data_IF_624738398944
#
_entry.id   IF_624738398944
#
_cell.length_a   1.000
_cell.length_b   1.000
_cell.length_c   1.000
_cell.angle_alpha   90.00
_cell.angle_beta   90.00
_cell.angle_gamma   90.00
#
_symmetry.space_group_name_H-M   'P 1'
#
loop_
_entity.id
_entity.type
_entity.pdbx_description
1 polymer ?
#
# COMPACT_ATOMS: atom_id res chain seq x y z
N UNK A 1 4.01 -18.43 34.45
CA UNK A 1 4.16 -16.97 34.98
C UNK A 1 5.12 -16.66 34.37
N UNK A 2 5.04 -16.30 33.42
CA UNK A 2 6.09 -15.42 32.35
C UNK A 2 5.18 -13.77 32.15
N UNK A 3 4.89 -12.66 32.43
CA UNK A 3 4.62 -11.78 32.85
C UNK A 3 6.07 -10.40 32.85
N UNK A 4 6.19 -11.15 31.42
CA UNK A 4 7.30 -9.60 31.38
C UNK A 4 6.81 -8.30 31.51
N UNK A 5 7.23 -7.22 32.12
CA UNK A 5 7.36 -5.90 32.42
C UNK A 5 7.52 -5.82 30.70
N UNK A 6 6.12 -5.47 30.71
CA UNK A 6 5.94 -4.49 29.23
C UNK A 6 5.75 -2.30 30.48
N UNK A 7 7.09 -1.81 29.77
CA UNK A 7 7.44 -0.84 29.82
C UNK A 7 5.91 0.48 30.00
N UNK A 8 5.33 0.95 30.82
CA UNK A 8 4.69 1.77 30.66
C UNK A 8 4.44 2.92 29.68
N UNK A 9 5.58 3.13 29.45
CA UNK A 9 5.00 3.92 28.03
C UNK A 9 5.12 3.04 26.53
N UNK A 10 5.34 1.53 26.18
CA UNK A 10 4.47 0.80 25.62
C UNK A 10 3.20 1.17 25.69
N UNK A 11 2.29 0.49 26.96
CA UNK A 11 0.57 0.81 26.96
C UNK A 11 0.39 2.12 26.34
N UNK A 12 0.95 3.08 27.16
CA UNK A 12 0.54 4.38 26.75
C UNK A 12 0.75 5.06 25.03
N UNK A 13 1.85 4.23 24.73
CA UNK A 13 1.88 4.49 23.40
C UNK A 13 0.82 3.81 22.69
N UNK A 14 0.15 2.14 22.24
CA UNK A 14 -0.37 1.90 22.31
C UNK A 14 -2.37 2.49 22.25
N UNK A 15 -2.02 3.06 23.89
CA UNK A 15 -3.15 3.77 23.60
C UNK A 15 -3.85 4.93 22.75
N UNK A 16 -2.37 5.57 22.84
CA UNK A 16 -2.45 6.81 21.88
C UNK A 16 -2.73 6.11 20.32
N UNK A 17 -1.44 5.20 19.75
CA UNK A 17 -2.14 4.67 18.71
C UNK A 17 -3.38 4.48 18.22
N UNK A 18 -4.18 3.65 19.09
CA UNK A 18 -5.53 3.20 19.06
C UNK A 18 -6.35 4.49 19.14
N UNK A 19 -5.73 5.63 20.33
CA UNK A 19 -7.33 6.56 20.34
C UNK A 19 -7.30 7.55 18.82
N UNK A 20 -6.20 7.26 18.18
CA UNK A 20 -5.77 8.37 17.38
C UNK A 20 -6.34 7.13 15.68
N UNK A 21 -6.44 6.37 15.76
CA UNK A 21 -6.77 5.26 15.01
C UNK A 21 -8.55 5.38 14.83
N UNK A 22 -9.27 5.11 16.29
CA UNK A 22 -10.56 5.20 16.29
C UNK A 22 -11.13 7.24 15.81
N UNK A 23 -10.41 7.67 16.45
CA UNK A 23 -10.70 9.39 15.52
C UNK A 23 -10.55 9.77 14.14
N UNK A 24 -9.48 9.54 13.61
CA UNK A 24 -9.62 9.28 12.64
C UNK A 24 -10.42 8.48 11.57
N UNK A 25 -10.95 7.28 11.65
CA UNK A 25 -11.91 6.54 11.19
C UNK A 25 -13.30 7.14 11.29
N UNK A 26 -13.42 7.94 12.19
CA UNK A 26 -14.84 8.39 12.71
C UNK A 26 -15.64 9.05 11.57
N UNK A 27 -16.90 8.74 11.20
CA UNK A 27 -17.68 8.85 10.19
C UNK A 27 -17.58 7.75 9.11
N UNK A 28 -16.42 7.07 8.60
CA UNK A 28 -16.12 6.23 7.73
C UNK A 28 -16.49 4.67 7.50
N UNK A 29 -17.32 4.15 8.69
CA UNK A 29 -17.36 3.03 8.61
C UNK A 29 -18.59 2.57 7.50
N UNK A 30 -19.44 2.99 6.94
CA UNK A 30 -20.29 2.70 6.12
C UNK A 30 -19.67 2.81 4.01
N UNK A 31 -18.51 3.66 4.34
CA UNK A 31 -17.69 3.24 2.74
C UNK A 31 -16.89 2.02 2.47
N UNK A 32 -16.80 1.78 1.33
CA UNK A 32 -16.18 1.02 0.59
C UNK A 32 -14.49 1.30 1.33
N UNK A 33 -14.05 0.47 1.11
CA UNK A 33 -12.22 0.25 1.55
C UNK A 33 -11.18 1.44 0.67
N UNK A 34 -11.80 1.70 -0.50
CA UNK A 34 -11.25 2.67 -1.39
C UNK A 34 -11.20 3.89 -0.66
N UNK A 35 -12.59 4.02 -0.87
CA UNK A 35 -13.46 5.25 -0.34
C UNK A 35 -12.99 5.43 0.94
N UNK A 36 -13.11 4.71 2.32
CA UNK A 36 -12.79 4.81 3.51
C UNK A 36 -11.33 4.92 3.25
N UNK A 37 -10.35 4.83 2.38
CA UNK A 37 -8.94 5.27 3.09
C UNK A 37 -8.51 6.90 2.70
N UNK A 38 -9.45 7.19 1.70
CA UNK A 38 -9.76 9.04 1.66
C UNK A 38 -10.15 9.50 2.45
N UNK A 39 -11.29 8.93 2.98
CA UNK A 39 -11.95 10.05 3.96
C UNK A 39 -11.42 9.97 5.53
N UNK A 40 -10.49 9.11 5.70
CA UNK A 40 -9.52 8.65 6.81
C UNK A 40 -8.52 9.61 6.73
N UNK A 41 -7.46 9.84 5.75
CA UNK A 41 -6.96 11.12 5.16
C UNK A 41 -7.53 12.92 5.15
N UNK A 42 -8.65 12.78 4.90
CA UNK A 42 -9.76 13.55 5.08
C UNK A 42 -10.01 14.17 6.42
N UNK A 43 -10.20 12.89 7.76
CA UNK A 43 -10.37 13.20 8.94
C UNK A 43 -9.25 13.71 9.62
N UNK A 44 -8.05 12.77 9.48
CA UNK A 44 -6.33 13.47 9.50
C UNK A 44 -6.20 14.72 9.23
N UNK A 45 -6.83 15.41 7.88
CA UNK A 45 -5.97 16.77 7.35
C UNK A 45 -6.92 17.80 8.63
N UNK A 46 -8.25 17.18 8.77
CA UNK A 46 -9.39 18.10 9.39
C UNK A 46 -8.26 18.65 10.66
N UNK A 47 -8.01 17.75 11.21
CA UNK A 47 -7.78 17.79 12.71
C UNK A 47 -6.14 18.18 13.39
N UNK A 48 -5.42 18.09 11.91
CA UNK A 48 -4.28 18.96 11.99
C UNK A 48 -4.15 20.14 10.95
N UNK A 49 -5.91 20.61 11.01
CA UNK A 49 -5.89 21.90 10.61
C UNK A 49 -6.87 22.73 12.22
N UNK A 50 -7.69 21.99 12.62
CA UNK A 50 -8.21 22.58 13.63
C UNK A 50 -6.88 22.53 14.89
N UNK A 51 -5.89 22.04 15.28
CA UNK A 51 -4.72 22.00 15.91
C UNK A 51 -3.97 23.31 15.06
N UNK A 52 -3.90 23.49 14.40
CA UNK A 52 -3.01 24.69 13.42
C UNK A 52 -3.63 25.89 14.13
N UNK A 53 -5.31 26.09 13.51
CA UNK A 53 -5.64 27.08 13.69
C UNK A 53 -5.73 27.49 15.19
N UNK A 54 -6.21 27.13 16.01
CA UNK A 54 -6.46 26.73 17.23
C UNK A 54 -5.14 27.42 17.87
N UNK A 55 -3.96 26.94 17.19
CA UNK A 55 -2.47 27.77 17.96
C UNK A 55 -2.48 28.91 17.11
N UNK A 56 -2.72 29.31 16.20
CA UNK A 56 -2.70 30.94 15.71
C UNK A 56 -3.59 31.65 16.83
N UNK A 57 -4.94 31.17 16.88
CA UNK A 57 -5.96 31.86 17.79
C UNK A 57 -4.92 32.11 19.03
N UNK A 58 -4.32 31.22 19.83
CA UNK A 58 -3.17 31.31 21.09
C UNK A 58 -2.71 32.64 20.44
N UNK A 59 -1.26 32.36 19.56
CA UNK A 59 -0.49 33.10 19.15
C UNK A 59 -0.87 34.52 19.20
N UNK A 60 -2.19 34.61 18.20
CA UNK A 60 -2.56 36.33 18.40
C UNK A 60 -3.34 36.43 19.60
N UNK A 61 -4.37 35.98 20.10
CA UNK A 61 -4.83 36.42 21.84
C UNK A 61 -3.43 36.94 22.69
N UNK A 62 -2.09 36.04 22.58
CA UNK A 62 -0.78 36.30 23.29
C UNK A 62 -0.46 37.47 22.91
N UNK A 63 -0.31 37.73 21.69
CA UNK A 63 0.09 39.39 21.31
C UNK A 63 -0.66 40.41 21.06
N UNK A 64 -1.81 40.34 20.97
CA UNK A 64 -3.11 41.54 21.20
C UNK A 64 -4.69 40.97 20.98
N UNK A 65 -4.92 40.70 22.24
CA UNK A 65 -6.13 40.47 21.94
C UNK A 65 -7.21 41.49 21.37
N UNK A 66 -7.46 42.53 21.97
CA UNK A 66 -8.19 43.42 21.53
C UNK A 66 -8.01 43.95 19.84
N UNK A 67 -6.67 43.74 19.52
CA UNK A 67 -6.77 43.98 18.30
C UNK A 67 -6.52 42.76 17.13
N UNK A 68 -6.36 41.97 17.44
CA UNK A 68 -6.62 40.80 16.60
C UNK A 68 -7.83 40.32 17.00
N UNK A 69 -8.85 40.59 17.71
CA UNK A 69 -10.36 39.73 18.20
C UNK A 69 -10.75 39.09 17.20
N UNK A 70 -10.79 39.95 15.58
CA UNK A 70 -11.16 39.06 14.32
C UNK A 70 -10.59 37.84 13.73
N UNK A 71 -9.22 38.20 13.67
CA UNK A 71 -8.71 37.01 13.45
C UNK A 71 -8.96 35.73 14.32
N UNK A 72 -8.64 36.45 15.82
CA UNK A 72 -8.59 35.04 16.99
C UNK A 72 -10.20 33.88 16.51
N UNK A 73 -11.12 34.84 16.37
CA UNK A 73 -12.69 33.93 16.50
C UNK A 73 -12.88 33.38 14.47
N UNK A 74 -12.15 34.03 13.77
CA UNK A 74 -12.01 33.44 12.62
C UNK A 74 -11.27 32.20 12.71
N UNK A 75 -10.16 32.09 13.00
CA UNK A 75 -9.40 30.86 13.68
C UNK A 75 -10.37 29.63 14.84
N UNK A 76 -10.53 30.14 15.51
CA UNK A 76 -11.71 29.02 16.55
C UNK A 76 -13.11 28.44 15.63
N UNK A 77 -13.57 29.03 14.89
CA UNK A 77 -14.66 28.97 14.36
C UNK A 77 -14.27 28.13 12.87
N UNK A 78 -12.67 28.37 12.20
CA UNK A 78 -11.83 27.13 11.35
C UNK A 78 -11.47 26.04 12.00
N UNK A 79 -11.10 25.98 13.43
CA UNK A 79 -11.10 24.71 14.12
C UNK A 79 -12.27 24.17 14.68
N UNK A 80 -12.80 24.73 14.90
CA UNK A 80 -14.23 23.87 15.40
C UNK A 80 -15.38 23.22 13.64
N UNK A 81 -14.54 23.93 12.50
CA UNK A 81 -15.14 23.55 11.23
C UNK A 81 -14.72 22.13 11.20
N UNK A 82 -12.83 22.33 11.17
CA UNK A 82 -12.05 21.20 10.71
C UNK A 82 -12.27 20.31 11.65
N UNK A 83 -13.10 20.37 13.10
CA UNK A 83 -12.62 19.17 13.78
C UNK A 83 -13.96 18.29 13.53
N UNK A 84 -15.11 19.14 12.56
CA UNK A 84 -16.40 18.61 12.32
C UNK A 84 -16.19 17.56 11.10
N UNK A 85 -15.06 17.15 10.75
CA UNK A 85 -15.09 16.69 9.45
C UNK A 85 -15.69 15.04 9.10
N UNK A 86 -15.79 14.49 10.55
CA UNK A 86 -16.40 12.92 10.22
C UNK A 86 -17.88 13.53 10.07
N UNK A 87 -18.77 14.45 10.67
CA UNK A 87 -19.94 14.83 10.34
C UNK A 87 -20.34 15.32 9.09
N UNK A 88 -19.46 15.53 8.27
CA UNK A 88 -19.78 15.88 6.78
C UNK A 88 -19.60 14.82 5.79
N UNK A 89 -19.13 13.47 5.71
CA UNK A 89 -19.15 12.37 5.70
C UNK A 89 -20.63 11.78 5.18
N UNK A 90 -21.42 12.09 6.02
CA UNK A 90 -22.82 11.66 6.19
C UNK A 90 -23.79 12.43 5.13
N UNK A 91 -22.98 13.21 4.48
CA UNK A 91 -23.73 14.22 3.23
C UNK A 91 -22.60 13.57 1.68
N UNK A 92 -22.27 12.81 1.88
CA UNK A 92 -21.28 11.94 0.41
C UNK A 92 -19.96 12.02 0.63
N UNK A 93 -19.42 11.28 0.24
CA UNK A 93 -17.66 10.97 0.31
C UNK A 93 -16.91 12.32 -0.77
N UNK A 94 -17.37 13.01 -0.80
CA UNK A 94 -17.04 14.72 -1.47
C UNK A 94 -16.89 15.71 -0.26
N UNK A 95 -18.10 15.48 0.22
CA UNK A 95 -18.98 17.16 1.31
C UNK A 95 -17.46 17.37 2.21
N UNK A 96 -17.04 16.59 3.06
CA UNK A 96 -16.09 17.11 4.25
C UNK A 96 -14.67 17.90 3.73
N UNK A 97 -14.22 17.02 2.65
CA UNK A 97 -13.17 18.23 1.69
C UNK A 97 -13.49 18.86 0.69
N UNK A 98 -14.99 19.21 0.39
CA UNK A 98 -15.34 20.84 -0.20
C UNK A 98 -15.13 21.58 0.87
N UNK A 99 -16.16 20.96 1.99
CA UNK A 99 -16.38 21.78 3.19
C UNK A 99 -14.71 22.44 3.71
N UNK A 100 -13.58 21.17 3.82
CA UNK A 100 -12.43 21.89 4.10
C UNK A 100 -11.78 22.76 3.61
N UNK A 101 -11.74 22.82 1.60
CA UNK A 101 -11.30 23.47 0.67
C UNK A 101 -11.62 24.81 1.01
N UNK A 102 -13.08 24.70 0.56
CA UNK A 102 -13.94 26.25 0.92
C UNK A 102 -13.57 27.16 2.34
N UNK A 103 -13.44 26.20 3.26
CA UNK A 103 -13.26 27.16 4.71
C UNK A 103 -11.61 27.83 4.27
N UNK A 104 -10.41 26.55 4.08
CA UNK A 104 -9.59 27.33 3.84
C UNK A 104 -9.30 28.48 2.81
N UNK A 105 -10.00 28.20 1.75
CA UNK A 105 -9.73 29.91 0.57
C UNK A 105 -10.33 30.92 1.35
N UNK A 106 -11.38 30.51 2.16
CA UNK A 106 -12.06 31.64 2.75
C UNK A 106 -11.09 32.48 4.15
N UNK A 107 -10.82 31.85 4.74
CA UNK A 107 -9.89 31.80 5.77
C UNK A 107 -8.33 32.82 5.63
N UNK A 108 -7.62 31.67 4.36
CA UNK A 108 -7.26 32.68 3.57
C UNK A 108 -7.13 34.04 2.93
N UNK A 109 -8.04 33.98 2.30
CA UNK A 109 -8.68 35.31 1.12
C UNK A 109 -8.41 36.38 2.86
N UNK A 110 -9.40 35.70 3.74
CA UNK A 110 -9.57 37.07 4.80
C UNK A 110 -8.35 37.48 5.50
N UNK A 111 -7.50 36.32 5.88
CA UNK A 111 -6.12 35.97 6.65
C UNK A 111 -5.35 37.34 5.53
N UNK A 112 -5.09 37.38 4.37
CA UNK A 112 -4.46 37.97 3.48
C UNK A 112 -4.83 39.34 3.30
N UNK A 113 -6.11 39.63 3.41
CA UNK A 113 -6.92 40.72 3.61
C UNK A 113 -6.19 41.40 4.71
N UNK A 114 -6.70 41.14 5.96
CA UNK A 114 -6.09 41.49 7.26
C UNK A 114 -4.68 41.75 7.68
N UNK A 115 -3.82 41.17 7.58
CA UNK A 115 -2.48 41.08 7.44
C UNK A 115 -1.79 41.60 6.57
N UNK A 116 -2.30 41.93 5.06
CA UNK A 116 -1.58 42.21 3.73
C UNK A 116 -1.20 41.37 2.98
N UNK A 117 -0.57 40.86 2.20
CA UNK A 117 0.51 40.37 1.48
C UNK A 117 1.39 40.10 1.65
N UNK A 118 1.98 41.29 2.28
CA UNK A 118 3.66 40.57 3.05
C UNK A 118 3.36 39.62 4.24
N UNK A 119 2.18 38.94 4.87
CA UNK A 119 2.00 38.09 5.48
C UNK A 119 2.52 36.51 4.67
N UNK A 120 2.54 36.61 3.39
CA UNK A 120 3.04 35.33 3.13
C UNK A 120 2.07 34.45 2.59
N UNK A 121 0.80 34.66 3.75
CA UNK A 121 -0.39 33.69 3.66
C UNK A 121 -1.22 32.77 2.62
N UNK A 122 -1.32 33.89 1.41
CA UNK A 122 -1.60 33.75 -0.34
C UNK A 122 -0.87 32.63 -0.73
N UNK A 123 -0.13 32.37 -0.01
CA UNK A 123 0.98 30.97 -0.61
C UNK A 123 0.57 29.84 -0.48
N UNK A 124 -0.20 29.69 0.51
CA UNK A 124 -1.09 28.37 1.13
C UNK A 124 -1.68 27.81 0.09
N UNK A 125 -2.62 28.80 -0.91
CA UNK A 125 -3.20 28.16 -1.73
C UNK A 125 -2.41 26.93 -2.70
N UNK A 126 -1.43 27.63 -3.43
CA UNK A 126 -0.65 25.87 -3.65
C UNK A 126 -0.61 24.87 -2.94
N UNK A 127 -0.19 25.37 -1.17
CA UNK A 127 -0.41 23.92 -0.66
C UNK A 127 -1.88 22.95 -0.12
N UNK A 128 -3.01 24.06 -0.52
CA UNK A 128 -4.28 23.27 -0.40
C UNK A 128 -4.84 22.92 -1.70
N UNK A 129 -4.03 23.57 -3.09
CA UNK A 129 -3.94 23.27 -3.75
C UNK A 129 -3.43 21.39 -4.44
N UNK A 130 -2.74 21.09 -3.69
CA UNK A 130 -1.80 20.01 -3.62
C UNK A 130 -2.06 18.86 -2.72
N UNK A 131 -2.94 19.95 -1.90
CA UNK A 131 -3.83 18.54 -0.22
C UNK A 131 -5.01 18.05 -1.36
N UNK A 132 -5.40 18.93 -2.24
CA UNK A 132 -6.99 18.20 -3.24
C UNK A 132 -6.54 17.37 -3.41
N UNK A 133 -5.46 16.49 -4.01
CA UNK A 133 -5.00 15.50 -5.00
C UNK A 133 -5.34 14.15 -3.96
N UNK A 134 -5.15 14.88 -2.95
CA UNK A 134 -4.47 13.55 -1.58
C UNK A 134 -6.55 13.05 -1.35
N UNK A 135 -7.14 14.11 -0.97
CA UNK A 135 -8.11 14.34 -0.31
C UNK A 135 -9.10 13.52 -1.32
N UNK A 136 -9.17 14.17 -2.74
CA UNK A 136 -10.17 13.76 -3.72
C UNK A 136 -10.10 12.53 -4.46
N UNK A 137 -8.67 12.01 -5.07
CA UNK A 137 -7.83 11.35 -5.20
C UNK A 137 -8.15 11.75 -7.16
N UNK A 138 -7.77 10.96 -8.07
CA UNK A 138 -7.84 11.32 -9.49
C UNK A 138 -9.03 10.75 -9.96
N UNK A 139 -9.92 10.11 -9.42
CA UNK A 139 -11.46 9.82 -9.52
C UNK A 139 -11.99 11.01 -9.87
N UNK A 140 -11.84 11.95 -9.21
CA UNK A 140 -12.73 13.35 -9.24
C UNK A 140 -11.82 14.58 -9.50
N UNK A 141 -10.72 14.23 -10.78
CA UNK A 141 -10.25 15.21 -11.21
C UNK A 141 -10.84 16.97 -11.56
N UNK A 142 -12.30 16.23 -11.72
CA UNK A 142 -12.80 17.63 -12.36
C UNK A 142 -12.68 18.80 -11.42
N UNK A 143 -13.16 18.08 -9.79
CA UNK A 143 -13.66 19.04 -8.78
C UNK A 143 -12.11 19.50 -8.01
N UNK A 144 -10.66 18.75 -8.15
CA UNK A 144 -9.57 18.87 -8.04
C UNK A 144 -9.25 20.02 -8.70
N UNK A 145 -9.55 20.16 -9.81
CA UNK A 145 -8.93 21.37 -11.40
C UNK A 145 -10.16 22.33 -10.85
N UNK A 146 -11.21 22.18 -10.65
CA UNK A 146 -12.18 23.50 -10.09
C UNK A 146 -11.22 23.93 -8.86
N UNK A 147 -11.04 23.57 -7.55
CA UNK A 147 -10.10 23.81 -6.51
C UNK A 147 -8.65 24.39 -6.72
N UNK A 148 -8.12 23.73 -7.87
CA UNK A 148 -6.49 24.51 -7.89
C UNK A 148 -7.16 25.57 -8.67
N UNK A 149 -7.73 25.87 -9.89
CA UNK A 149 -8.25 27.18 -10.26
C UNK A 149 -8.45 27.79 -9.59
N UNK A 150 -9.65 27.86 -8.54
CA UNK A 150 -10.27 28.42 -7.22
C UNK A 150 -9.31 29.62 -6.80
N UNK A 151 -8.37 28.38 -6.28
CA UNK A 151 -7.11 29.21 -5.57
C UNK A 151 -6.10 29.68 -6.06
N UNK A 152 -5.88 29.63 -7.36
CA UNK A 152 -4.93 30.19 -8.54
C UNK A 152 -6.08 31.82 -8.87
N UNK A 153 -7.16 31.81 -8.47
CA UNK A 153 -7.97 32.64 -9.08
C UNK A 153 -7.54 33.95 -7.55
N UNK A 154 -8.12 33.16 -6.40
CA UNK A 154 -7.98 33.59 -5.58
C UNK A 154 -6.49 34.25 -4.93
N UNK A 155 -5.29 33.36 -5.36
CA UNK A 155 -4.27 33.97 -5.00
C UNK A 155 -3.84 35.30 -6.22
N UNK A 156 -4.24 35.23 -7.47
CA UNK A 156 -3.88 36.51 -8.24
C UNK A 156 -4.98 37.21 -7.69
N UNK A 157 -6.20 37.33 -7.36
CA UNK A 157 -6.73 38.23 -6.79
C UNK A 157 -6.35 39.24 -5.26
N UNK A 158 -5.90 38.07 -4.33
CA UNK A 158 -4.70 38.69 -3.62
C UNK A 158 -3.71 39.50 -3.81
N UNK A 159 -2.96 39.41 -4.82
CA UNK A 159 -1.82 40.30 -5.79
C UNK A 159 -2.48 41.47 -6.23
N UNK A 160 -3.71 41.58 -6.32
CA UNK A 160 -4.40 42.82 -7.07
C UNK A 160 -5.51 43.68 -6.29
N UNK A 161 -5.68 42.91 -5.51
CA UNK A 161 -6.68 43.68 -4.52
C UNK A 161 -6.01 44.05 -2.72
N UNK A 162 -4.81 43.48 -2.65
CA UNK A 162 -3.89 44.01 -1.43
C UNK A 162 -2.49 44.37 -1.51
N UNK A 163 -2.43 45.59 -1.89
CA UNK A 163 -1.28 46.25 -2.13
C UNK A 163 -0.18 46.69 -0.70
N UNK A 164 1.04 46.54 -0.81
CA UNK A 164 1.89 46.23 0.11
C UNK A 164 1.42 47.87 0.88
N UNK A 165 1.65 46.87 2.77
CA UNK A 165 1.47 47.97 3.88
C UNK A 165 -0.28 48.58 3.53
N UNK A 166 -1.04 47.77 3.22
CA UNK A 166 -2.62 47.51 3.62
C UNK A 166 -3.06 46.94 4.94
N UNK A 167 -2.32 46.69 5.66
CA UNK A 167 -2.71 45.96 7.02
C UNK A 167 -3.91 46.79 7.39
N UNK A 168 -4.70 46.31 8.39
CA UNK A 168 -6.04 46.76 8.53
C UNK A 168 -5.84 47.56 9.71
N UNK A 169 -4.49 47.17 10.22
CA UNK A 169 -3.67 47.94 11.85
C UNK A 169 -2.07 47.87 11.61
N UNK A 170 -1.98 48.87 12.13
CA UNK A 170 -0.37 48.68 12.35
C UNK A 170 0.52 47.77 13.17
N UNK A 171 0.00 46.79 12.37
CA UNK A 171 0.68 45.69 13.11
C UNK A 171 2.91 45.69 12.87
N UNK A 172 3.30 44.98 13.97
CA UNK A 172 4.70 45.16 13.73
C UNK A 172 5.36 44.68 12.89
N UNK A 173 6.77 44.84 12.05
CA UNK A 173 6.87 44.30 11.22
C UNK A 173 8.00 42.86 11.37
N UNK A 174 8.40 42.78 13.00
CA UNK A 174 8.97 41.56 13.01
C UNK A 174 7.86 40.16 12.59
N UNK A 175 6.45 40.33 13.78
CA UNK A 175 5.45 39.93 13.36
C UNK A 175 4.71 39.35 12.01
N UNK A 176 4.68 40.24 11.28
CA UNK A 176 4.33 40.04 9.86
C UNK A 176 5.45 38.92 9.33
N UNK A 177 6.84 39.26 9.44
CA UNK A 177 7.91 38.97 8.95
C UNK A 177 7.85 36.70 9.53
N UNK A 178 7.40 36.54 10.84
CA UNK A 178 6.94 35.39 11.91
C UNK A 178 6.38 34.77 11.14
N UNK A 179 5.00 35.52 10.76
CA UNK A 179 3.48 34.92 10.16
C UNK A 179 4.24 34.44 8.45
N UNK A 180 5.28 35.65 7.54
CA UNK A 180 5.67 34.94 6.33
C UNK A 180 6.90 33.47 6.45
N UNK A 181 8.08 33.75 7.65
CA UNK A 181 8.33 32.58 7.94
C UNK A 181 7.37 31.15 8.04
N UNK A 182 6.55 31.46 8.76
CA UNK A 182 5.68 30.37 9.02
C UNK A 182 4.93 30.08 8.05
N UNK A 183 4.34 30.83 6.87
CA UNK A 183 3.59 30.37 6.13
C UNK A 183 4.18 29.37 4.88
N UNK A 184 5.62 29.98 4.86
CA UNK A 184 6.81 29.40 3.59
C UNK A 184 7.12 28.18 4.16
N UNK A 185 7.28 28.02 5.15
CA UNK A 185 8.03 27.08 5.61
C UNK A 185 7.16 26.15 5.82
N UNK A 186 5.76 25.91 5.98
CA UNK A 186 4.90 25.26 5.86
C UNK A 186 4.69 24.61 4.89
N UNK A 187 3.99 25.52 3.78
CA UNK A 187 3.91 25.46 2.35
C UNK A 187 5.01 24.56 2.08
N UNK A 188 6.48 24.86 2.12
CA UNK A 188 7.56 23.73 1.75
C UNK A 188 6.99 22.42 2.03
N UNK A 189 6.98 22.50 3.60
CA UNK A 189 6.68 21.08 4.31
C UNK A 189 5.43 20.58 3.37
N UNK A 190 4.19 20.92 3.51
CA UNK A 190 3.20 20.67 2.96
C UNK A 190 3.46 19.93 1.16
N UNK A 191 4.28 20.49 0.76
CA UNK A 191 4.10 19.80 -1.08
C UNK A 191 5.19 18.68 -0.72
N UNK A 192 6.49 18.94 0.03
CA UNK A 192 7.47 17.73 0.30
C UNK A 192 6.59 16.65 0.88
N UNK A 193 5.27 16.54 1.84
CA UNK A 193 5.15 15.35 2.13
C UNK A 193 3.94 14.51 0.97
N UNK A 194 3.14 16.09 0.74
CA UNK A 194 2.68 15.44 -0.23
C UNK A 194 3.06 14.49 -1.40
N UNK A 195 4.86 15.24 -2.06
CA UNK A 195 5.39 14.16 -3.12
C UNK A 195 5.78 13.17 -2.34
N UNK A 196 6.25 13.17 -1.44
CA UNK A 196 6.65 11.61 -0.39
C UNK A 196 5.90 11.12 -0.46
N UNK A 197 4.58 10.97 0.02
CA UNK A 197 2.94 10.37 -0.27
C UNK A 197 2.91 9.53 -1.21
N UNK A 198 3.38 10.78 -2.26
CA UNK A 198 2.67 9.76 -3.64
C UNK A 198 3.87 9.16 -4.46
N UNK A 199 5.11 9.23 -4.34
CA UNK A 199 6.74 8.55 -4.35
C UNK A 199 6.51 7.37 -3.23
N UNK A 200 5.78 7.06 -2.23
CA UNK A 200 5.91 6.07 -1.43
C UNK A 200 4.45 5.21 -1.90
N UNK A 201 3.40 5.98 -2.42
CA UNK A 201 2.40 4.83 -2.88
C UNK A 201 2.95 4.57 -4.55
N UNK A 202 3.76 4.79 -5.18
CA UNK A 202 4.02 4.41 -6.46
C UNK A 202 5.04 3.58 -6.27
N UNK A 203 6.05 3.61 -5.67
CA UNK A 203 6.67 2.86 -4.99
C UNK A 203 6.48 1.52 -4.45
N UNK A 204 5.31 1.44 -3.32
CA UNK A 204 4.78 0.59 -3.16
C UNK A 204 3.81 -0.04 -4.51
N UNK A 205 3.19 0.44 -5.05
CA UNK A 205 2.11 -0.41 -5.90
C UNK A 205 3.29 -1.13 -6.68
N UNK A 206 4.60 0.06 -7.40
CA UNK A 206 5.68 -1.44 -8.13
C UNK A 206 5.95 -2.24 -7.40
N UNK A 207 6.20 -2.48 -6.16
CA UNK A 207 6.52 -3.84 -5.21
C UNK A 207 5.81 -4.82 -5.63
N UNK A 208 4.18 -4.50 -5.17
CA UNK A 208 3.76 -4.96 -5.15
C UNK A 208 3.24 -6.38 -6.71
N UNK A 209 3.28 -4.89 -7.24
CA UNK A 209 3.31 -6.01 -8.77
C UNK A 209 4.38 -6.59 -9.38
N UNK A 210 5.51 -6.55 -8.98
CA UNK A 210 6.69 -7.23 -9.20
C UNK A 210 6.92 -8.34 -8.25
N UNK A 211 6.31 -8.14 -6.79
CA UNK A 211 6.30 -9.30 -5.87
C UNK A 211 5.17 -10.35 -6.49
N UNK A 212 4.13 -10.22 -6.91
CA UNK A 212 2.95 -10.70 -7.89
C UNK A 212 2.96 -11.33 -9.21
N UNK A 213 4.34 -10.84 -9.79
CA UNK A 213 4.91 -11.27 -10.91
C UNK A 213 5.86 -12.67 -10.78
N UNK A 214 6.91 -12.47 -9.44
CA UNK A 214 7.62 -13.31 -9.16
C UNK A 214 7.37 -14.76 -8.23
N UNK A 215 6.01 -14.06 -7.79
CA UNK A 215 5.35 -15.32 -7.23
C UNK A 215 4.55 -16.40 -8.30
N UNK A 216 4.75 -15.47 -9.65
CA UNK A 216 4.30 -16.55 -10.96
C UNK A 216 5.15 -17.40 -11.69
N UNK A 217 6.42 -16.85 -12.18
CA UNK A 217 7.10 -16.61 -13.01
C UNK A 217 8.88 -16.46 -12.50
N UNK A 218 10.00 -17.66 -12.98
CA UNK A 218 11.19 -17.36 -11.94
C UNK A 218 11.45 -15.52 -12.60
N UNK A 219 12.40 -15.59 -12.04
CA UNK A 219 13.04 -13.78 -11.54
C UNK A 219 13.77 -13.62 -13.37
N UNK A 220 14.32 -14.59 -13.49
CA UNK A 220 14.80 -14.33 -15.06
C UNK A 220 13.96 -14.24 -16.09
N UNK A 221 12.65 -14.72 -15.88
CA UNK A 221 11.88 -14.77 -17.26
C UNK A 221 11.02 -13.97 -17.06
N UNK A 222 10.80 -13.07 -15.79
CA UNK A 222 10.05 -12.16 -15.41
C UNK A 222 10.79 -10.88 -15.92
N UNK A 223 12.26 -10.53 -15.44
CA UNK A 223 12.91 -9.94 -15.82
C UNK A 223 13.03 -9.94 -17.95
N UNK A 224 12.59 -11.09 -18.35
CA UNK A 224 12.90 -11.00 -20.37
C UNK A 224 11.26 -10.82 -20.63
N UNK A 225 10.35 -10.55 -20.08
CA UNK A 225 8.98 -10.75 -20.40
C UNK A 225 8.87 -8.84 -20.23
N UNK A 226 9.31 -8.76 -19.34
CA UNK A 226 9.36 -7.00 -19.10
C UNK A 226 10.06 -6.58 -20.19
N UNK A 227 11.23 -6.68 -20.24
CA UNK A 227 11.97 -6.41 -21.32
C UNK A 227 11.58 -6.66 -23.04
N UNK A 228 10.94 -7.38 -23.27
CA UNK A 228 10.46 -7.75 -24.55
C UNK A 228 8.87 -8.90 -24.64
N UNK A 229 7.98 -7.43 -24.50
CA UNK A 229 6.73 -8.06 -23.85
C UNK A 229 6.05 -8.28 -25.38
N UNK A 230 5.34 -9.62 -25.34
CA UNK A 230 5.13 -10.45 -26.43
C UNK A 230 6.09 -11.26 -27.07
N UNK A 231 7.01 -11.14 -27.14
CA UNK A 231 8.03 -12.35 -27.57
C UNK A 231 7.77 -13.72 -26.99
N UNK A 232 7.84 -14.97 -27.30
CA UNK A 232 7.77 -16.32 -26.87
C UNK A 232 8.87 -16.38 -26.13
N UNK A 233 9.28 -16.81 -24.92
CA UNK A 233 10.04 -17.12 -23.87
C UNK A 233 9.99 -19.08 -24.16
N UNK A 234 11.11 -18.91 -24.78
CA UNK A 234 11.37 -20.95 -25.27
C UNK A 234 12.56 -21.11 -24.75
N UNK A 235 13.58 -21.59 -23.91
CA UNK A 235 14.51 -22.14 -24.04
C UNK A 235 14.75 -23.53 -23.61
N UNK A 236 15.63 -24.30 -24.06
CA UNK A 236 15.86 -25.73 -24.62
C UNK A 236 17.32 -26.20 -23.08
N UNK A 237 17.15 -27.14 -22.16
CA UNK A 237 17.86 -27.70 -21.21
C UNK A 237 18.13 -28.85 -22.16
N UNK A 238 19.86 -28.72 -21.54
CA UNK A 238 20.32 -29.96 -22.28
C UNK A 238 20.08 -31.28 -21.03
N UNK A 239 20.36 -30.74 -19.92
CA UNK A 239 19.97 -31.54 -18.81
C UNK A 239 19.48 -30.93 -17.53
N UNK A 240 18.43 -31.54 -16.94
CA UNK A 240 17.36 -31.46 -15.90
C UNK A 240 16.76 -32.73 -15.22
N UNK A 241 17.08 -32.62 -13.66
CA UNK A 241 15.83 -33.63 -13.49
C UNK A 241 14.66 -33.11 -13.20
N UNK A 242 13.73 -33.78 -13.14
CA UNK A 242 11.95 -33.86 -12.89
C UNK A 242 11.02 -34.62 -12.08
N UNK A 243 10.23 -33.99 -11.66
CA UNK A 243 10.26 -34.19 -10.07
C UNK A 243 8.53 -34.28 -10.09
N UNK A 244 8.06 -35.42 -9.96
CA UNK A 244 6.33 -35.58 -9.65
C UNK A 244 6.51 -36.41 -8.57
N UNK A 245 5.05 -35.92 -8.01
CA UNK A 245 4.72 -35.89 -6.43
C UNK A 245 3.11 -36.14 -6.67
N UNK A 246 2.92 -37.23 -6.57
CA UNK A 246 0.99 -37.71 -5.66
C UNK A 246 0.48 -37.87 -4.73
N UNK A 247 -0.27 -37.63 -4.38
CA UNK A 247 -0.93 -38.47 -2.99
C UNK A 247 -1.21 -39.36 -3.34
N UNK A 248 -1.26 -40.62 -2.74
CA UNK A 248 -1.97 -41.77 -2.51
C UNK A 248 -2.97 -41.61 -1.96
N UNK A 249 -4.06 -42.10 -2.83
CA UNK A 249 -5.70 -42.83 -2.52
C UNK A 249 -6.64 -41.07 -2.15
N UNK A 250 -5.85 -39.97 -2.99
CA UNK A 250 -6.47 -38.61 -2.55
C UNK A 250 -7.61 -38.76 -3.19
N UNK A 251 -8.24 -39.71 -4.12
CA UNK A 251 -9.28 -39.19 -4.84
C UNK A 251 -10.75 -40.03 -3.71
N UNK A 252 -9.77 -41.31 -3.44
CA UNK A 252 -11.14 -41.68 -1.96
C UNK A 252 -11.37 -40.87 -1.24
N UNK A 253 -10.03 -39.65 -0.74
CA UNK A 253 -9.61 -39.07 0.77
C UNK A 253 -10.62 -38.15 0.89
N UNK A 254 -10.50 -37.22 -0.71
CA UNK A 254 -11.73 -36.10 -1.13
C UNK A 254 -12.73 -36.25 -1.38
N UNK A 255 -13.18 -37.89 -1.33
CA UNK A 255 -14.70 -37.79 -1.40
C UNK A 255 -15.30 -38.11 0.41
N UNK A 256 -14.64 -38.13 1.01
CA UNK A 256 -14.91 -38.22 2.85
C UNK A 256 -14.65 -37.08 3.63
N UNK A 257 -14.11 -35.92 2.94
CA UNK A 257 -13.69 -34.68 3.12
C UNK A 257 -14.49 -33.53 2.69
N UNK A 258 -14.90 -32.69 3.70
CA UNK A 258 -15.26 -31.48 3.26
C UNK A 258 -14.52 -30.44 2.44
N UNK A 259 -14.67 -29.78 1.30
CA UNK A 259 -14.00 -29.34 0.17
C UNK A 259 -12.84 -28.14 0.78
N UNK A 260 -13.63 -27.01 1.82
CA UNK A 260 -12.79 -26.46 2.55
C UNK A 260 -11.55 -27.29 2.99
N UNK A 261 -11.83 -28.39 4.14
CA UNK A 261 -10.82 -29.28 5.18
C UNK A 261 -9.61 -30.04 4.03
N UNK A 262 -10.32 -30.15 2.47
CA UNK A 262 -9.56 -30.65 1.39
C UNK A 262 -8.48 -29.67 1.49
N UNK A 263 -8.81 -28.57 0.49
CA UNK A 263 -8.21 -27.34 0.37
C UNK A 263 -6.81 -26.55 1.45
N UNK A 264 -7.53 -26.89 2.72
CA UNK A 264 -6.54 -26.88 3.98
C UNK A 264 -5.53 -27.46 4.10
N UNK A 265 -5.58 -29.18 3.84
CA UNK A 265 -4.90 -29.95 3.80
C UNK A 265 -3.85 -30.19 2.86
N UNK A 266 -4.27 -29.66 1.41
CA UNK A 266 -3.56 -29.45 0.28
C UNK A 266 -2.47 -28.01 0.54
N UNK A 267 -3.19 -27.62 0.76
CA UNK A 267 -2.65 -26.08 1.40
C UNK A 267 -1.15 -26.00 2.72
N UNK A 268 -1.66 -27.06 3.51
CA UNK A 268 -0.70 -27.39 3.82
C UNK A 268 0.35 -28.08 3.96
N UNK A 269 -0.06 -29.00 2.93
CA UNK A 269 0.92 -29.70 2.68
C UNK A 269 1.81 -29.34 1.54
N UNK A 270 1.32 -28.49 0.41
CA UNK A 270 2.08 -27.83 -0.83
C UNK A 270 3.16 -26.43 0.22
N UNK A 271 2.63 -25.56 1.21
CA UNK A 271 3.83 -25.03 1.70
C UNK A 271 4.94 -25.77 2.35
N UNK A 272 4.59 -27.16 3.02
CA UNK A 272 5.72 -27.91 3.38
C UNK A 272 7.24 -28.36 1.75
N UNK A 273 6.23 -28.36 0.87
CA UNK A 273 7.22 -28.51 0.13
C UNK A 273 7.27 -27.25 -1.10
N UNK A 274 7.30 -26.30 -0.93
CA UNK A 274 7.29 -25.03 -1.36
C UNK A 274 8.51 -25.25 -0.60
N UNK A 275 8.81 -24.94 0.43
CA UNK A 275 9.76 -24.50 1.63
C UNK A 275 11.26 -25.73 1.18
N UNK A 276 10.83 -26.64 1.26
CA UNK A 276 11.59 -27.75 0.89
C UNK A 276 12.18 -27.66 -0.52
N UNK A 277 11.50 -27.16 -1.55
CA UNK A 277 12.08 -26.77 -3.04
C UNK A 277 12.77 -25.65 -2.74
N UNK A 278 12.45 -24.99 -2.18
CA UNK A 278 13.42 -23.10 -1.76
C UNK A 278 14.89 -23.66 -1.38
N UNK A 279 14.89 -24.47 0.26
CA UNK A 279 15.95 -25.21 0.34
C UNK A 279 16.70 -25.57 0.15
N UNK A 280 15.99 -26.57 -0.83
CA UNK A 280 17.16 -27.32 -2.21
C UNK A 280 17.87 -26.71 -3.33
N UNK A 281 16.94 -25.34 -3.19
CA UNK A 281 17.20 -24.43 -4.63
C UNK A 281 16.36 -25.15 -6.04
N UNK A 282 15.79 -26.05 -5.90
CA UNK A 282 14.68 -26.41 -6.84
C UNK A 282 13.53 -25.68 -7.12
N UNK A 283 13.56 -25.44 -8.24
CA UNK A 283 12.34 -24.57 -9.26
C UNK A 283 10.66 -25.43 -8.85
N UNK A 284 9.51 -24.51 -8.25
CA UNK A 284 8.33 -25.20 -8.21
C UNK A 284 7.83 -24.79 -9.23
N UNK A 285 7.65 -26.16 -10.84
CA UNK A 285 6.63 -25.45 -11.87
C UNK A 285 5.05 -25.46 -11.64
N UNK A 286 4.70 -26.17 -10.89
CA UNK A 286 2.76 -26.04 -10.87
C UNK A 286 2.56 -27.20 -9.92
N UNK A 287 1.46 -26.75 -9.50
CA UNK A 287 0.38 -28.54 -9.07
C UNK A 287 -0.60 -28.79 -10.33
N UNK A 288 -0.84 -29.91 -10.10
CA UNK A 288 -2.24 -30.71 -10.55
C UNK A 288 -2.87 -31.38 -9.75
N UNK A 289 -3.91 -31.02 -9.29
CA UNK A 289 -4.66 -31.41 -8.43
C UNK A 289 -3.98 -32.02 -7.11
N UNK A 290 -3.97 -32.82 -6.80
CA UNK A 290 -3.10 -33.31 -5.46
C UNK A 290 -1.62 -33.91 -6.24
N UNK A 291 -0.97 -33.10 -7.80
CA UNK A 291 0.21 -33.53 -7.74
C UNK A 291 0.86 -32.49 -7.95
N UNK A 292 2.13 -32.35 -7.48
CA UNK A 292 3.49 -31.39 -7.45
C UNK A 292 4.46 -31.32 -8.37
N UNK A 293 4.95 -31.13 -9.08
CA UNK A 293 5.99 -30.60 -9.93
C UNK A 293 6.88 -29.74 -9.97
N UNK A 294 8.11 -30.20 -10.07
CA UNK A 294 9.49 -29.30 -9.74
C UNK A 294 10.56 -29.81 -10.55
N UNK A 295 11.61 -28.91 -10.93
CA UNK A 295 12.94 -29.41 -11.26
C UNK A 295 13.76 -28.50 -10.99
N UNK A 296 15.42 -29.54 -10.76
CA UNK A 296 16.25 -29.07 -10.72
C UNK A 296 17.12 -28.72 -11.65
N UNK A 297 17.73 -27.65 -11.89
CA UNK A 297 18.81 -26.97 -13.23
C UNK A 297 18.30 -26.38 -14.09
N UNK A 298 17.13 -25.98 -13.50
CA UNK A 298 16.15 -24.59 -14.15
C UNK A 298 15.82 -23.60 -12.75
N UNK A 299 15.46 -22.16 -13.04
CA UNK A 299 15.77 -21.60 -14.20
C UNK A 299 17.22 -21.34 -14.54
N UNK A 300 18.27 -21.54 -13.41
CA UNK A 300 19.62 -21.54 -13.80
C UNK A 300 20.18 -22.83 -13.74
N UNK A 301 21.03 -23.06 -14.49
CA UNK A 301 21.91 -24.44 -14.63
C UNK A 301 22.95 -24.76 -13.55
N UNK A 302 22.56 -25.82 -13.06
CA UNK A 302 23.50 -26.35 -11.82
C UNK A 302 23.81 -27.43 -12.27
N UNK A 303 24.67 -27.96 -11.64
CA UNK A 303 25.78 -29.41 -11.77
C UNK A 303 25.31 -30.40 -11.04
N UNK A 304 24.46 -30.23 -10.07
CA UNK A 304 23.90 -30.90 -9.24
C UNK A 304 22.32 -31.16 -9.02
N UNK A 305 21.61 -30.75 -10.16
CA UNK A 305 20.25 -30.58 -9.78
C UNK A 305 19.93 -32.35 -9.70
N UNK A 306 20.58 -32.94 -10.21
CA UNK A 306 20.14 -34.53 -9.38
C UNK A 306 20.28 -35.09 -8.11
N UNK A 307 21.06 -34.28 -7.64
CA UNK A 307 21.07 -34.36 -5.95
C UNK A 307 19.91 -33.80 -5.06
N UNK A 308 19.49 -32.26 -5.56
CA UNK A 308 18.65 -31.27 -5.19
C UNK A 308 17.37 -32.39 -5.40
N UNK A 309 17.06 -32.47 -6.49
CA UNK A 309 15.80 -33.06 -6.56
C UNK A 309 15.41 -34.34 -5.96
N UNK A 310 16.27 -35.45 -5.19
CA UNK A 310 16.79 -36.39 -4.45
C UNK A 310 16.14 -36.04 -3.29
N UNK A 311 17.08 -34.66 -2.90
CA UNK A 311 17.34 -34.59 -1.47
C UNK A 311 15.86 -33.98 -1.05
N UNK A 312 14.81 -32.95 -2.28
CA UNK A 312 13.49 -32.80 -2.26
C UNK A 312 12.67 -34.12 -1.87
N UNK A 313 12.96 -35.52 -2.88
CA UNK A 313 11.93 -36.51 -2.43
C UNK A 313 11.45 -36.46 -1.16
N UNK A 314 12.91 -36.79 -0.74
CA UNK A 314 13.38 -36.97 0.40
C UNK A 314 12.65 -36.29 1.62
N UNK A 315 12.70 -35.01 2.04
CA UNK A 315 11.96 -34.21 2.62
C UNK A 315 10.89 -34.07 2.50
N UNK A 316 9.86 -34.25 1.31
CA UNK A 316 8.68 -34.27 0.83
C UNK A 316 7.82 -35.62 1.34
N UNK A 317 8.92 -36.55 1.76
CA UNK A 317 8.14 -38.06 2.51
C UNK A 317 8.38 -37.48 3.90
N UNK A 318 8.99 -36.93 4.54
CA UNK A 318 9.34 -36.51 5.91
C UNK A 318 8.03 -35.62 6.46
N UNK A 319 7.79 -34.54 5.24
CA UNK A 319 6.77 -33.74 5.49
C UNK A 319 5.42 -34.61 5.58
N UNK A 320 5.43 -35.31 4.63
CA UNK A 320 3.95 -36.15 4.64
C UNK A 320 3.91 -36.94 6.06
N UNK A 321 5.03 -37.37 5.78
CA UNK A 321 4.74 -38.46 7.50
C UNK A 321 4.28 -37.64 8.86
N UNK A 322 5.03 -36.32 9.18
CA UNK A 322 4.75 -35.33 9.99
C UNK A 322 2.95 -34.92 9.62
N UNK A 323 2.74 -34.25 8.70
CA UNK A 323 1.25 -34.17 8.53
C UNK A 323 0.24 -35.25 8.69
N UNK A 324 0.76 -36.66 8.23
CA UNK A 324 -0.38 -37.94 8.29
C UNK A 324 -0.38 -38.02 9.75
N UNK A 325 1.03 -37.90 10.74
CA UNK A 325 1.04 -38.20 12.02
C UNK A 325 -0.16 -36.77 12.98
N UNK A 326 0.40 -35.89 12.13
CA UNK A 326 -0.59 -34.10 13.35
C UNK A 326 -2.24 -34.15 12.99
N UNK A 327 -2.57 -35.07 11.86
CA UNK A 327 -3.99 -35.06 11.39
C UNK A 327 -4.52 -36.18 11.80
N UNK A 328 -3.79 -37.32 11.99
CA UNK A 328 -4.57 -38.63 12.20
C UNK A 328 -4.92 -38.85 11.24
N UNK A 329 -4.42 -38.92 9.92
CA UNK A 329 -4.61 -39.10 8.28
C UNK A 329 -3.81 -40.02 8.05
N UNK A 330 -4.18 -41.59 7.06
CA UNK A 330 -3.54 -42.55 6.43
C UNK A 330 -2.92 -41.83 5.25
N UNK A 331 -1.88 -40.85 5.25
CA UNK A 331 -1.30 -39.76 4.10
C UNK A 331 0.14 -41.07 3.51
N UNK A 332 0.11 -40.79 2.06
CA UNK A 332 0.94 -41.67 1.91
C UNK A 332 1.52 -40.42 0.28
N UNK A 333 2.55 -40.55 -0.56
CA UNK A 333 2.95 -40.13 -1.48
C UNK A 333 3.81 -40.81 -2.60
N UNK A 334 3.86 -40.57 -3.49
CA UNK A 334 4.80 -41.71 -4.74
C UNK A 334 5.54 -40.17 -5.63
N UNK A 335 6.56 -40.70 -6.06
CA UNK A 335 7.65 -39.41 -6.44
C UNK A 335 7.98 -40.14 -7.90
N UNK A 336 8.03 -39.41 -8.47
CA UNK A 336 8.54 -39.99 -10.12
C UNK A 336 9.79 -39.51 -10.42
N UNK A 337 11.03 -39.69 -10.74
CA UNK A 337 11.59 -38.24 -11.13
C UNK A 337 12.63 -39.03 -12.22
N UNK A 338 13.32 -38.21 -13.48
CA UNK A 338 13.44 -38.47 -14.51
C UNK A 338 14.71 -37.31 -14.82
N UNK A 339 15.75 -38.01 -15.25
CA UNK A 339 16.62 -36.75 -15.55
C UNK A 339 17.09 -36.48 -16.75
N UNK A 340 17.28 -35.60 -18.34
CA UNK A 340 17.57 -35.50 -19.47
C UNK A 340 17.30 -34.45 -19.83
N UNK A 341 16.64 -34.15 -21.21
CA UNK A 341 16.78 -32.81 -21.83
C UNK A 341 15.14 -32.26 -21.76
N UNK A 342 15.03 -30.95 -21.65
CA UNK A 342 13.81 -30.35 -21.78
C UNK A 342 13.64 -28.81 -21.91
N UNK A 343 12.61 -28.57 -22.52
CA UNK A 343 12.11 -27.23 -22.98
C UNK A 343 11.45 -26.56 -22.01
N UNK A 344 11.35 -25.42 -21.00
CA UNK A 344 10.80 -24.84 -20.69
C UNK A 344 10.10 -23.20 -21.04
N UNK A 345 9.25 -22.73 -20.89
CA UNK A 345 8.82 -21.28 -21.36
C UNK A 345 7.36 -21.09 -20.84
N UNK A 346 7.13 -19.51 -21.53
CA UNK A 346 5.70 -19.18 -21.00
C UNK A 346 5.07 -19.26 -22.41
N UNK A 347 3.72 -19.86 -21.78
CA UNK A 347 2.71 -20.27 -22.74
C UNK A 347 1.62 -19.58 -22.60
N UNK A 348 0.94 -18.42 -23.49
CA UNK A 348 -0.51 -17.75 -22.83
C UNK A 348 -0.43 -16.41 -22.97
N UNK A 349 -1.12 -15.68 -23.14
CA UNK A 349 -1.32 -14.47 -23.17
C UNK A 349 -1.84 -13.96 -22.10
N UNK A 350 -2.97 -14.04 -21.80
CA UNK A 350 -3.91 -13.72 -20.57
C UNK A 350 -3.60 -14.46 -19.69
N UNK A 351 -3.33 -15.93 -19.58
CA UNK A 351 -3.07 -16.42 -18.26
C UNK A 351 -1.69 -17.10 -18.50
N UNK A 352 -0.30 -16.23 -18.43
CA UNK A 352 0.32 -16.76 -18.74
C UNK A 352 1.23 -18.08 -18.07
N UNK A 353 1.57 -19.15 -18.24
CA UNK A 353 2.56 -19.52 -16.91
C UNK A 353 3.59 -20.63 -17.53
N UNK A 354 4.63 -20.51 -16.58
CA UNK A 354 6.27 -21.21 -16.92
C UNK A 354 5.81 -22.77 -16.69
N UNK A 355 6.09 -23.17 -17.80
CA UNK A 355 6.12 -24.73 -17.69
C UNK A 355 6.74 -25.55 -18.86
N UNK A 356 7.33 -26.46 -18.12
CA UNK A 356 8.35 -27.82 -18.70
C UNK A 356 7.66 -28.50 -19.84
N UNK A 357 8.27 -29.10 -20.61
CA UNK A 357 8.01 -30.20 -22.12
C UNK A 357 9.15 -30.82 -22.27
N UNK A 358 8.96 -32.12 -22.89
CA UNK A 358 9.39 -32.83 -23.17
C UNK A 358 9.50 -34.11 -22.81
N UNK A 359 10.41 -35.07 -23.23
CA UNK A 359 10.40 -36.82 -23.00
C UNK A 359 10.77 -36.85 -21.50
N UNK A 360 11.97 -36.49 -20.83
CA UNK A 360 11.93 -36.39 -19.56
C UNK A 360 10.70 -36.31 -18.65
N UNK A 361 9.70 -35.05 -18.94
CA UNK A 361 8.79 -34.97 -18.20
C UNK A 361 7.90 -36.11 -18.22
N UNK A 362 7.51 -36.45 -19.57
CA UNK A 362 6.51 -37.86 -19.56
C UNK A 362 7.33 -38.97 -18.96
N UNK A 363 8.36 -39.03 -18.79
CA UNK A 363 9.23 -40.29 -18.15
C UNK A 363 9.14 -40.16 -16.81
N UNK A 364 9.50 -39.01 -16.46
CA UNK A 364 8.80 -38.53 -14.71
C UNK A 364 7.89 -38.57 -14.45
N UNK A 365 6.88 -38.18 -15.01
CA UNK A 365 5.70 -38.19 -14.80
C UNK A 365 4.40 -40.17 -14.92
N UNK A 366 5.66 -40.85 -15.52
CA UNK A 366 5.44 -42.40 -15.52
C UNK A 366 5.74 -43.18 -14.60
N UNK A 367 7.50 -42.50 -14.05
CA UNK A 367 7.53 -43.15 -12.88
C UNK A 367 7.23 -42.80 -11.30
N UNK A 368 6.24 -41.50 -11.51
CA UNK A 368 5.38 -41.45 -10.39
C UNK A 368 4.13 -42.24 -10.19
#
# INVERSE_FOLDING_TARGET
MKDSLEFPAGQLLRRIRSAVGQLTQAGTAHFLPTVKRRLIITNMIGYLSSISSLSYAVTYAAHSFSGLKWPIMVNLLSAATTASMPFWHRFGSAAGGMVLATMIFVTLFYFTYFFGRESGIHLQYFGAAAVAFLIFGLARLSLILVIVVSGLVLHVAAQLLFVVGQATTAIEPPFLTQIYVIASTSLTAIVAIVVWYFYQMAADAERRSEQLLHNVLPVAVAEQLKDQPGEMIAQRYDDVSVLFADLVGFTPLSRTMEASEIVELLNAIFVRFDEAAADAGVEKIKTIGDAYMAVGGLPEVVGDHAHRIASLALEMRSAIAEIAHARELDLNIRVGIATGPAAAGVIGQAKFAYDVWGDTVNLAARLE
#
